data_IF_520379867168
#
_entry.id   IF_520379867168
#
_cell.length_a   1.000
_cell.length_b   1.000
_cell.length_c   1.000
_cell.angle_alpha   90.00
_cell.angle_beta   90.00
_cell.angle_gamma   90.00
#
_symmetry.space_group_name_H-M   'P 1'
#
loop_
_entity.id
_entity.type
_entity.pdbx_description
1 polymer ?
#
# COMPACT_ATOMS: atom_id res chain seq x y z
N UNK A 1 4.35 -7.92 17.89
CA UNK A 1 3.99 -6.80 16.66
C UNK A 1 3.30 -6.12 17.13
N UNK A 2 2.73 -4.50 16.79
CA UNK A 2 1.47 -4.01 16.98
C UNK A 2 0.83 -3.91 15.29
N UNK A 3 0.39 -3.48 15.41
CA UNK A 3 -0.90 -3.16 14.17
C UNK A 3 0.43 -2.25 12.79
N UNK A 4 0.59 -1.30 13.22
CA UNK A 4 1.48 -0.19 13.15
C UNK A 4 2.62 -1.03 12.55
N UNK A 5 3.30 -1.69 12.84
CA UNK A 5 5.00 -2.34 12.47
C UNK A 5 4.39 -3.73 11.74
N UNK A 6 3.18 -4.39 11.66
CA UNK A 6 2.53 -5.39 10.79
C UNK A 6 1.93 -4.98 9.55
N UNK A 7 1.34 -4.00 9.44
CA UNK A 7 0.57 -4.00 8.32
C UNK A 7 0.64 -2.65 8.30
N UNK A 8 0.56 -1.27 8.92
CA UNK A 8 0.81 -0.12 8.58
C UNK A 8 2.27 0.02 7.36
N UNK A 9 3.49 -0.94 7.67
CA UNK A 9 4.53 -0.57 7.36
C UNK A 9 4.61 -0.67 5.93
N UNK A 10 3.93 -1.45 5.47
CA UNK A 10 3.20 -1.63 3.69
C UNK A 10 2.29 -0.58 2.95
N UNK A 11 1.85 -0.04 3.90
CA UNK A 11 1.36 1.38 2.85
C UNK A 11 2.39 3.03 3.33
N UNK A 12 3.29 2.78 4.61
CA UNK A 12 4.45 3.21 4.65
C UNK A 12 5.60 3.01 3.69
N UNK A 13 5.85 2.01 3.56
CA UNK A 13 6.59 2.13 2.16
C UNK A 13 6.38 2.18 0.60
N UNK A 14 4.99 2.22 0.11
CA UNK A 14 4.45 2.15 -0.59
C UNK A 14 4.28 3.72 -0.95
N UNK A 15 3.68 4.72 -0.12
CA UNK A 15 4.01 6.05 0.31
C UNK A 15 5.62 6.55 -0.42
N UNK A 16 6.36 5.99 0.65
CA UNK A 16 7.67 6.62 0.36
C UNK A 16 8.10 5.82 -1.35
N UNK A 17 7.95 4.92 -1.74
CA UNK A 17 7.82 4.48 -3.20
C UNK A 17 7.21 5.23 -4.33
N UNK A 18 6.33 5.60 -4.18
CA UNK A 18 5.59 6.93 -4.89
C UNK A 18 6.39 8.51 -5.07
N UNK A 19 6.90 8.70 -3.36
CA UNK A 19 7.43 9.59 -3.36
C UNK A 19 9.06 9.59 -3.41
N UNK A 20 9.68 8.63 -4.05
CA UNK A 20 11.05 8.47 -4.24
C UNK A 20 11.79 9.24 -4.56
N UNK A 21 13.27 9.17 -3.83
CA UNK A 21 14.14 10.55 -3.76
C UNK A 21 14.08 11.75 -2.78
N UNK A 22 12.19 11.80 -2.32
CA UNK A 22 11.96 12.81 -1.67
C UNK A 22 11.56 12.57 -0.07
N UNK A 23 12.42 12.90 1.03
CA UNK A 23 12.67 12.73 1.93
C UNK A 23 11.60 13.19 2.89
N UNK A 24 11.26 12.46 3.87
CA UNK A 24 10.04 12.64 4.79
C UNK A 24 11.24 13.59 6.14
N UNK A 25 9.85 14.49 6.30
CA UNK A 25 10.66 15.39 7.51
C UNK A 25 9.63 15.16 8.73
N UNK A 26 8.77 14.66 8.56
CA UNK A 26 7.96 14.93 10.01
C UNK A 26 6.82 13.46 9.98
N UNK A 27 6.89 13.09 11.31
CA UNK A 27 5.76 12.36 12.01
C UNK A 27 5.15 12.86 12.66
N UNK A 28 3.95 12.95 12.69
CA UNK A 28 2.28 13.27 13.91
C UNK A 28 1.75 11.69 13.98
N UNK A 29 1.65 11.40 14.99
CA UNK A 29 0.60 10.17 15.43
C UNK A 29 -0.19 10.39 16.11
N UNK A 30 -1.29 9.87 16.28
CA UNK A 30 -1.90 9.27 17.87
C UNK A 30 -2.91 8.03 17.82
N UNK A 31 -2.90 7.59 18.77
CA UNK A 31 -3.24 6.12 19.03
C UNK A 31 -3.88 5.74 20.16
N UNK A 32 -5.20 4.55 20.06
CA UNK A 32 -6.03 4.67 21.21
C UNK A 32 -5.82 3.27 21.22
N UNK A 33 -5.37 2.83 22.59
CA UNK A 33 -5.78 1.33 23.32
C UNK A 33 -6.92 1.40 24.50
N UNK A 34 -7.91 0.69 23.97
CA UNK A 34 -9.20 0.33 24.56
C UNK A 34 -9.16 -1.38 24.93
N UNK A 35 -9.68 -1.78 23.54
CA UNK A 35 -10.08 -3.16 23.33
C UNK A 35 -8.60 -4.40 23.59
N UNK A 36 -7.18 -4.02 23.17
CA UNK A 36 -6.25 -4.61 23.52
C UNK A 36 -5.77 -4.63 25.04
N UNK A 37 -5.86 -3.21 25.22
CA UNK A 37 -6.19 -3.37 26.72
C UNK A 37 -6.85 -3.34 27.74
N UNK A 38 -7.98 -3.92 27.22
CA UNK A 38 -8.94 -4.65 28.12
C UNK A 38 -8.88 -6.40 27.88
N UNK A 39 -7.99 -6.42 26.92
CA UNK A 39 -7.38 -8.09 26.82
C UNK A 39 -5.99 -8.65 27.09
N UNK A 40 -5.71 -7.13 28.17
CA UNK A 40 -4.08 -7.27 28.90
C UNK A 40 -3.37 -7.37 27.36
N UNK A 41 -2.95 -6.81 27.05
CA UNK A 41 -2.33 -6.06 25.64
C UNK A 41 -1.85 -4.81 25.45
N UNK A 42 -0.56 -4.50 25.03
CA UNK A 42 -0.02 -3.39 25.45
C UNK A 42 0.11 -2.58 24.44
N UNK A 43 -0.76 -2.87 22.97
CA UNK A 43 -0.60 -2.38 21.54
C UNK A 43 -1.64 -1.42 21.67
N UNK A 44 -1.56 -0.64 20.86
CA UNK A 44 -2.69 0.08 20.18
C UNK A 44 -3.77 -0.44 18.99
N UNK A 45 -5.24 -0.43 19.87
CA UNK A 45 -6.36 -0.71 18.70
C UNK A 45 -5.88 -0.16 17.31
N UNK A 46 -6.07 1.48 17.27
CA UNK A 46 -6.53 2.41 16.41
C UNK A 46 -4.98 3.24 16.23
N UNK A 47 -4.43 3.81 14.95
CA UNK A 47 -3.65 4.74 14.98
C UNK A 47 -4.10 5.43 13.80
N UNK A 48 -3.68 7.10 13.86
CA UNK A 48 -3.58 7.72 12.81
C UNK A 48 -2.39 8.65 12.77
N UNK A 49 -1.57 8.45 11.47
CA UNK A 49 -0.53 9.59 11.50
C UNK A 49 -0.54 10.07 9.97
N UNK A 50 0.48 11.23 9.94
CA UNK A 50 0.34 12.13 8.90
C UNK A 50 1.83 11.94 9.11
N UNK A 51 2.54 11.76 7.59
CA UNK A 51 3.95 11.74 7.30
C UNK A 51 3.84 13.52 6.46
N UNK A 52 4.84 14.63 6.74
CA UNK A 52 5.37 15.33 5.76
C UNK A 52 6.67 15.10 5.22
N UNK A 53 6.71 15.17 3.73
CA UNK A 53 7.68 15.07 3.05
C UNK A 53 8.53 16.54 2.61
N UNK A 54 9.65 17.02 2.42
CA UNK A 54 10.20 17.74 2.16
C UNK A 54 9.34 18.60 0.66
N UNK A 55 9.26 17.94 0.00
CA UNK A 55 8.42 18.97 -0.91
C UNK A 55 6.86 19.33 -0.71
N UNK A 56 6.68 19.10 0.39
CA UNK A 56 5.24 19.44 0.74
C UNK A 56 4.13 18.24 0.73
N UNK A 57 4.81 17.72 0.49
CA UNK A 57 3.88 16.55 0.38
C UNK A 57 3.12 15.83 1.27
N UNK A 58 1.81 15.35 1.86
CA UNK A 58 1.50 15.02 2.93
C UNK A 58 0.70 13.65 2.51
N UNK A 59 1.06 12.38 3.70
CA UNK A 59 0.46 11.43 3.53
C UNK A 59 -0.10 10.73 5.57
N UNK A 60 -1.55 10.83 4.75
CA UNK A 60 -2.54 10.34 5.89
C UNK A 60 -2.33 9.25 5.96
N UNK A 61 -2.62 8.29 6.69
CA UNK A 61 -2.25 6.89 7.08
C UNK A 61 -3.32 6.31 7.90
N UNK A 62 -3.78 5.32 8.17
CA UNK A 62 -4.49 4.68 9.60
C UNK A 62 -4.36 3.19 9.14
N UNK A 63 -4.17 2.76 10.72
CA UNK A 63 -4.86 1.32 11.02
C UNK A 63 -5.54 1.06 12.31
N UNK A 64 -6.06 -0.46 12.01
CA UNK A 64 -6.88 -0.73 13.24
C UNK A 64 -7.09 -1.93 13.17
N UNK A 65 -7.33 -2.57 14.07
CA UNK A 65 -7.29 -4.14 14.34
C UNK A 65 -8.60 -4.44 15.09
N UNK A 66 -9.35 -3.61 15.12
CA UNK A 66 -10.25 -3.96 16.11
C UNK A 66 -11.71 -3.50 15.40
N UNK A 67 -11.81 -4.16 14.14
CA UNK A 67 -12.64 -3.93 13.72
C UNK A 67 -14.35 -5.20 14.31
N UNK A 68 -15.95 -4.80 13.92
CA UNK A 68 -16.76 -5.53 14.87
C UNK A 68 -16.39 -6.98 13.94
N UNK A 69 -16.66 -8.57 14.95
CA UNK A 69 -16.41 -9.35 14.48
C UNK A 69 -17.38 -9.93 13.00
N UNK A 70 -18.74 -9.01 13.28
CA UNK A 70 -19.62 -8.99 12.25
C UNK A 70 -19.66 -8.11 11.04
N UNK A 71 -18.02 -7.44 10.98
CA UNK A 71 -17.77 -6.42 9.47
C UNK A 71 -17.55 -7.49 8.42
N UNK A 72 -18.11 -7.07 7.70
CA UNK A 72 -18.39 -8.24 6.47
C UNK A 72 -17.19 -8.01 5.25
N UNK A 73 -15.85 -7.79 5.99
CA UNK A 73 -14.60 -8.43 5.12
C UNK A 73 -13.94 -9.80 4.86
N UNK A 74 -13.32 -10.26 4.50
CA UNK A 74 -12.78 -11.49 3.84
C UNK A 74 -11.17 -10.80 4.38
N UNK A 75 -11.28 -10.82 5.80
CA UNK A 75 -9.80 -10.40 6.43
C UNK A 75 -9.01 -8.90 6.10
N UNK A 76 -8.55 -8.47 5.48
CA UNK A 76 -8.41 -7.17 5.71
C UNK A 76 -8.96 -6.36 4.68
N UNK A 77 -9.61 -4.88 5.10
CA UNK A 77 -10.19 -3.62 4.54
C UNK A 77 -8.95 -2.81 3.89
N UNK A 78 -8.27 -2.50 3.01
CA UNK A 78 -7.75 -1.44 2.50
C UNK A 78 -7.99 -0.59 1.41
N UNK A 79 -7.44 0.67 1.76
CA UNK A 79 -8.37 1.81 0.75
C UNK A 79 -6.70 3.38 0.56
N UNK A 80 -6.48 2.90 -0.52
CA UNK A 80 -5.27 3.83 -1.29
C UNK A 80 -5.68 4.35 -2.04
N UNK A 81 -5.30 6.05 -1.78
CA UNK A 81 -5.75 7.29 -2.57
C UNK A 81 -4.76 8.17 -2.67
N UNK A 82 -4.39 8.53 -3.89
CA UNK A 82 -2.90 9.00 -4.33
C UNK A 82 -3.78 10.67 -5.00
N UNK A 83 -3.52 12.13 -4.47
CA UNK A 83 -4.29 12.67 -5.00
C UNK A 83 -3.15 13.79 -5.87
N UNK A 84 -2.80 14.11 -7.15
CA UNK A 84 -1.92 15.26 -7.56
C UNK A 84 -2.47 15.90 -8.27
N UNK A 85 -1.56 16.84 -8.96
CA UNK A 85 -2.53 17.67 -9.95
C UNK A 85 -2.22 17.54 -11.06
N UNK A 86 -1.78 16.31 -11.67
CA UNK A 86 -2.04 15.67 -13.14
C UNK A 86 -2.57 14.35 -13.02
N UNK A 87 -3.29 14.41 -11.54
CA UNK A 87 -3.83 13.15 -11.87
C UNK A 87 -4.92 12.36 -10.25
N UNK A 88 -5.34 11.41 -10.08
CA UNK A 88 -6.04 11.10 -8.99
C UNK A 88 -5.72 9.49 -9.23
N UNK A 89 -5.63 8.63 -8.04
CA UNK A 89 -5.67 6.81 -8.36
C UNK A 89 -6.48 6.95 -7.29
N UNK A 90 -7.68 6.46 -7.30
CA UNK A 90 -8.15 5.85 -6.13
C UNK A 90 -8.20 4.02 -6.06
N UNK A 91 -7.71 3.24 -5.06
CA UNK A 91 -7.47 1.77 -4.85
C UNK A 91 -8.30 1.30 -3.84
N UNK A 92 -9.61 0.55 -3.47
CA UNK A 92 -10.70 0.19 -2.52
C UNK A 92 -10.36 -1.62 -2.84
N UNK A 93 -9.81 -2.34 -1.98
CA UNK A 93 -9.53 -3.66 -1.91
C UNK A 93 -10.56 -3.94 -1.37
N UNK A 94 -12.03 -3.31 -0.48
CA UNK A 94 -12.99 -4.18 -0.18
C UNK A 94 -14.34 -4.04 -1.27
N UNK A 95 -14.36 -2.62 -1.99
CA UNK A 95 -15.45 -2.45 -3.08
C UNK A 95 -14.62 -3.22 -4.49
N UNK A 96 -13.75 -3.42 -4.75
CA UNK A 96 -13.34 -3.87 -5.96
C UNK A 96 -13.13 -3.20 -7.18
N UNK A 97 -13.35 -1.57 -7.17
CA UNK A 97 -13.28 -0.59 -7.79
C UNK A 97 -12.48 0.39 -7.34
N UNK A 98 -11.21 0.40 -8.76
CA UNK A 98 -10.27 0.94 -8.86
C UNK A 98 -10.09 1.93 -9.75
N UNK A 99 -9.92 3.07 -9.67
CA UNK A 99 -10.16 4.50 -10.74
C UNK A 99 -8.50 5.05 -10.76
N UNK A 100 -8.28 5.40 -12.07
CA UNK A 100 -7.37 5.99 -12.47
C UNK A 100 -7.92 6.94 -13.04
N UNK A 101 -7.56 8.69 -12.85
CA UNK A 101 -7.41 9.90 -13.75
C UNK A 101 -6.21 10.18 -13.97
N UNK A 102 -6.02 10.97 -14.92
CA UNK A 102 -4.93 11.61 -14.77
C UNK A 102 -5.37 12.62 -16.66
N UNK A 103 -4.59 13.56 -16.63
CA UNK A 103 -4.36 14.81 -17.72
C UNK A 103 -3.72 14.27 -18.72
N UNK A 104 -2.68 14.12 -18.32
CA UNK A 104 -1.83 13.20 -19.37
C UNK A 104 -2.34 11.80 -20.43
N UNK A 105 -3.10 11.62 -19.69
CA UNK A 105 -3.84 10.43 -20.65
C UNK A 105 -2.49 9.02 -20.40
N UNK A 106 -3.13 7.62 -19.94
CA UNK A 106 -2.66 6.47 -20.42
C UNK A 106 -2.61 6.14 -21.88
N UNK A 107 -1.83 5.18 -21.85
CA UNK A 107 -1.65 4.46 -23.45
C UNK A 107 -2.67 3.02 -23.07
N UNK A 108 -3.72 3.53 -24.28
CA UNK A 108 -5.20 2.98 -24.35
C UNK A 108 -4.36 0.93 -24.65
N UNK A 109 -4.84 0.04 -24.18
CA UNK A 109 -4.14 -1.51 -24.29
C UNK A 109 -4.50 -1.85 -25.52
N UNK A 110 -5.29 -1.37 -26.59
CA UNK A 110 -5.63 -2.27 -28.05
C UNK A 110 -5.64 -1.35 -28.63
N UNK A 111 -5.91 -0.10 -28.55
CA UNK A 111 -5.63 0.90 -29.26
C UNK A 111 -4.32 1.80 -29.74
N UNK A 112 -3.91 1.82 -30.84
CA UNK A 112 -2.69 2.37 -31.01
C UNK A 112 -2.80 3.87 -31.18
N UNK A 113 -1.51 4.74 -30.45
CA UNK A 113 -1.71 6.23 -30.70
C UNK A 113 -3.44 6.86 -29.91
N UNK A 114 -4.07 5.77 -28.94
CA UNK A 114 -4.81 6.10 -28.04
C UNK A 114 -4.55 6.51 -27.21
N UNK A 115 -4.96 7.55 -25.86
CA UNK A 115 -4.79 7.88 -24.83
C UNK A 115 -6.43 8.08 -24.23
N UNK A 116 -6.22 7.99 -22.89
CA UNK A 116 -7.57 7.40 -21.76
C UNK A 116 -7.55 8.21 -20.67
N UNK A 117 -7.73 9.40 -20.86
CA UNK A 117 -7.64 10.11 -19.29
C UNK A 117 -8.26 9.36 -18.07
N UNK A 118 -9.06 8.39 -18.19
CA UNK A 118 -10.02 7.87 -16.93
C UNK A 118 -10.07 5.93 -17.36
N UNK A 119 -10.23 5.74 -16.12
CA UNK A 119 -9.76 3.76 -16.30
C UNK A 119 -10.42 3.40 -14.76
N UNK A 120 -11.67 2.53 -14.99
CA UNK A 120 -11.56 1.50 -13.86
C UNK A 120 -10.94 0.05 -14.36
N UNK A 121 -10.11 -0.33 -13.08
CA UNK A 121 -9.45 -1.15 -12.93
C UNK A 121 -10.03 -1.91 -12.25
N UNK A 122 -9.53 -3.49 -12.84
CA UNK A 122 -9.86 -3.98 -11.34
C UNK A 122 -8.46 -4.83 -10.39
N UNK A 123 -9.21 -4.98 -9.57
CA UNK A 123 -8.25 -5.39 -8.50
C UNK A 123 -8.03 -6.78 -8.38
N UNK A 124 -6.40 -6.81 -7.88
CA UNK A 124 -5.85 -8.57 -8.47
C UNK A 124 -6.10 -9.21 -7.12
N UNK A 125 -6.27 -10.23 -7.09
CA UNK A 125 -5.77 -11.60 -6.44
C UNK A 125 -4.42 -11.77 -5.09
N UNK A 126 -4.45 -11.09 -4.42
CA UNK A 126 -3.20 -11.68 -3.47
C UNK A 126 -2.52 -13.06 -3.94
N UNK A 127 -3.20 -14.02 -4.01
CA UNK A 127 -3.01 -15.16 -4.47
C UNK A 127 -3.91 -16.06 -5.08
N UNK A 128 -4.04 -16.46 -6.38
CA UNK A 128 -4.86 -17.56 -7.04
C UNK A 128 -3.88 -18.88 -7.36
N UNK A 129 -4.78 -20.06 -7.49
CA UNK A 129 -4.20 -21.01 -8.08
C UNK A 129 -5.26 -21.68 -8.99
N UNK A 130 -4.56 -21.52 -10.09
CA UNK A 130 -5.55 -21.96 -11.18
C UNK A 130 -4.57 -22.48 -12.38
N UNK A 131 -5.20 -23.21 -12.85
CA UNK A 131 -4.64 -23.89 -13.94
C UNK A 131 -2.78 -24.86 -13.72
N UNK A 132 -3.31 -25.34 -12.32
CA UNK A 132 -1.74 -26.15 -11.61
C UNK A 132 -1.09 -25.10 -11.52
N UNK A 133 -0.65 -23.46 -11.81
CA UNK A 133 0.02 -22.91 -10.79
C UNK A 133 -0.46 -21.67 -10.22
N UNK A 134 0.32 -21.22 -9.44
CA UNK A 134 -0.16 -20.04 -8.65
C UNK A 134 0.12 -18.89 -9.41
N UNK A 135 -0.97 -17.85 -9.39
CA UNK A 135 -1.00 -16.55 -9.94
C UNK A 135 -1.09 -15.24 -8.72
N UNK A 136 -0.89 -14.03 -9.20
CA UNK A 136 -1.32 -12.88 -8.43
C UNK A 136 -0.13 -12.38 -7.61
N UNK A 137 -0.53 -11.11 -7.13
CA UNK A 137 0.87 -10.74 -6.90
C UNK A 137 1.89 -11.16 -5.49
N UNK A 138 1.34 -12.20 -4.78
CA UNK A 138 2.84 -12.93 -4.27
C UNK A 138 3.31 -13.76 -4.95
N UNK A 139 2.93 -14.29 -6.12
CA UNK A 139 3.31 -15.33 -6.78
C UNK A 139 4.77 -14.76 -7.75
N UNK A 140 4.30 -13.40 -8.17
CA UNK A 140 4.96 -12.64 -9.31
C UNK A 140 6.13 -11.99 -8.38
N UNK A 141 5.85 -11.34 -6.93
CA UNK A 141 6.79 -11.10 -6.05
C UNK A 141 8.25 -12.46 -5.72
N UNK A 142 7.46 -13.48 -5.53
CA UNK A 142 8.54 -14.92 -5.78
C UNK A 142 9.10 -15.36 -6.50
N UNK A 143 8.38 -14.70 -7.65
CA UNK A 143 9.47 -14.99 -9.18
C UNK A 143 10.14 -14.02 -9.26
N UNK A 144 10.16 -12.75 -9.35
CA UNK A 144 10.82 -11.95 -9.20
C UNK A 144 12.51 -11.95 -8.23
N UNK A 145 12.01 -12.21 -7.51
CA UNK A 145 12.96 -12.84 -6.27
C UNK A 145 14.09 -13.13 -6.55
N UNK A 146 13.22 -14.83 -7.57
CA UNK A 146 14.16 -15.81 -7.55
C UNK A 146 14.95 -15.28 -8.82
N UNK A 147 14.23 -14.52 -10.09
CA UNK A 147 14.85 -14.24 -11.33
C UNK A 147 15.87 -13.16 -10.79
N UNK A 148 15.81 -12.19 -9.59
CA UNK A 148 17.33 -11.45 -9.12
C UNK A 148 18.31 -12.68 -8.70
N UNK A 149 18.11 -13.62 -8.58
CA UNK A 149 18.96 -14.37 -6.94
C UNK A 149 19.62 -15.11 -8.37
N UNK A 150 19.11 -15.36 -9.77
CA UNK A 150 19.62 -16.44 -11.00
C UNK A 150 20.04 -15.66 -11.58
N UNK A 151 19.90 -14.81 -11.87
CA UNK A 151 20.25 -14.36 -12.90
C UNK A 151 21.20 -12.63 -12.13
N UNK A 152 20.80 -11.93 -11.65
CA UNK A 152 21.28 -11.08 -10.86
C UNK A 152 20.91 -9.13 -11.76
N UNK A 153 19.62 -9.76 -12.45
CA UNK A 153 18.80 -8.86 -12.44
C UNK A 153 17.99 -8.09 -11.46
N UNK A 154 18.45 -6.65 -11.40
CA UNK A 154 17.54 -5.92 -10.53
C UNK A 154 16.39 -5.81 -10.48
N UNK A 155 16.10 -6.13 -8.90
CA UNK A 155 14.74 -6.75 -8.06
C UNK A 155 14.00 -5.60 -8.10
N UNK A 156 12.49 -5.44 -8.07
CA UNK A 156 11.78 -4.43 -7.69
C UNK A 156 11.32 -4.43 -6.26
N UNK A 157 11.75 -5.19 -5.52
CA UNK A 157 11.31 -5.39 -3.99
C UNK A 157 12.27 -4.41 -3.47
N UNK A 158 11.52 -3.82 -2.23
CA UNK A 158 11.82 -2.56 -1.54
C UNK A 158 13.43 -3.29 -0.76
N UNK A 159 14.65 -2.57 -0.62
CA UNK A 159 15.93 -2.61 -0.11
C UNK A 159 15.78 -2.65 0.99
N UNK A 160 16.98 -2.74 1.60
CA UNK A 160 17.21 -3.12 2.65
C UNK A 160 17.33 -1.56 3.60
N UNK A 161 17.77 -0.59 3.03
CA UNK A 161 17.57 1.03 3.35
C UNK A 161 16.63 1.22 3.28
N UNK A 162 15.47 1.04 2.13
CA UNK A 162 14.16 1.88 1.75
C UNK A 162 13.24 0.97 3.38
N UNK A 163 13.20 -0.23 3.39
CA UNK A 163 12.44 -1.52 4.64
C UNK A 163 13.30 -0.37 5.49
N UNK A 164 14.61 -0.24 6.44
CA UNK A 164 14.72 0.83 7.25
C UNK A 164 14.65 2.30 7.38
N UNK A 165 14.24 2.64 6.22
CA UNK A 165 13.50 4.11 6.54
C UNK A 165 12.13 4.15 6.26
N UNK A 166 11.23 3.04 6.25
CA UNK A 166 9.43 2.33 6.58
C UNK A 166 9.87 2.39 8.07
N UNK A 167 10.55 1.32 8.60
CA UNK A 167 10.38 1.18 9.93
C UNK A 167 10.77 2.36 11.02
N UNK A 168 11.86 3.05 10.84
CA UNK A 168 11.94 4.63 11.31
C UNK A 168 10.90 5.02 11.28
N UNK A 169 9.63 5.20 10.40
CA UNK A 169 8.36 6.12 10.18
C UNK A 169 7.44 5.56 10.91
N UNK A 170 7.36 4.08 11.08
CA UNK A 170 6.49 3.52 11.94
C UNK A 170 7.01 3.10 13.74
N UNK A 171 8.01 3.53 14.15
CA UNK A 171 8.98 3.63 15.63
C UNK A 171 8.34 4.76 16.12
#
# INVERSE_FOLDING_TARGET
ATPVNDVLTYYVDMACWFLEGIRPVEVVARSQSKVFKAMGHKAADVTWAIITFENGAVVNLGISYVLPATYPTVGQSARFEIIGDEGVILLDADNKDSLLFTDRGAPHSYVPDHNINMMFMQTTSAADFAVGDYWGAVASETRSWLDHLLTGRPSPHTTPKEARLTLALTL
#
